data_IF_700529388875
#
_entry.id   IF_700529388875
#
_cell.length_a   1.000
_cell.length_b   1.000
_cell.length_c   1.000
_cell.angle_alpha   90.00
_cell.angle_beta   90.00
_cell.angle_gamma   90.00
#
_symmetry.space_group_name_H-M   'P 1'
#
loop_
_entity.id
_entity.type
_entity.pdbx_description
1 polymer ?
#
# COMPACT_ATOMS: atom_id res chain seq x y z
N UNK A 1 8.36 28.31 23.68
CA UNK A 1 7.85 29.56 22.78
C UNK A 1 8.05 28.40 21.57
N UNK A 2 8.06 27.67 20.76
CA UNK A 2 7.86 27.16 19.73
C UNK A 2 7.25 28.23 18.84
N UNK A 3 7.90 28.76 17.76
CA UNK A 3 7.65 29.51 16.56
C UNK A 3 7.89 28.77 15.52
N UNK A 4 6.14 28.74 14.72
CA UNK A 4 6.25 28.12 13.21
C UNK A 4 5.51 28.93 12.50
N UNK A 5 6.18 29.40 10.88
CA UNK A 5 5.12 29.96 9.76
C UNK A 5 4.88 28.69 8.76
N UNK A 6 4.60 28.78 8.17
CA UNK A 6 4.01 28.56 7.20
C UNK A 6 3.92 28.90 5.60
N UNK A 7 4.68 28.66 4.73
CA UNK A 7 4.32 29.42 3.44
C UNK A 7 2.85 28.33 2.58
N UNK A 8 2.31 28.86 2.41
CA UNK A 8 0.87 28.50 1.39
C UNK A 8 1.28 28.63 0.24
N UNK A 9 0.87 28.02 -0.89
CA UNK A 9 1.19 27.86 -1.96
C UNK A 9 1.01 29.18 -2.96
N UNK A 10 2.13 29.60 -3.17
CA UNK A 10 1.90 31.10 -3.91
C UNK A 10 2.08 30.77 -5.19
N UNK A 11 1.26 30.85 -6.26
CA UNK A 11 1.55 30.79 -7.46
C UNK A 11 2.92 32.07 -8.21
N UNK A 12 3.03 32.83 -7.49
CA UNK A 12 3.76 33.94 -7.64
C UNK A 12 5.17 34.07 -6.80
N UNK A 13 5.66 33.05 -6.42
CA UNK A 13 7.36 32.53 -5.78
C UNK A 13 7.50 31.67 -7.14
N UNK A 14 8.86 32.09 -7.72
CA UNK A 14 9.63 31.74 -8.42
C UNK A 14 10.46 30.58 -8.54
N UNK A 15 10.98 29.12 -9.03
CA UNK A 15 11.60 28.63 -8.64
C UNK A 15 13.20 28.93 -8.07
N UNK A 16 13.08 28.40 -7.63
CA UNK A 16 14.96 29.11 -6.66
C UNK A 16 14.44 30.09 -5.76
N UNK A 17 13.68 30.62 -4.76
CA UNK A 17 13.85 31.61 -4.09
C UNK A 17 14.37 31.80 -2.81
N UNK A 18 15.14 32.69 -2.72
CA UNK A 18 15.73 32.57 -1.15
C UNK A 18 14.93 33.43 -0.12
N UNK A 19 14.29 32.86 0.92
CA UNK A 19 13.42 33.29 1.51
C UNK A 19 14.56 33.99 2.77
N UNK A 20 14.50 34.93 3.12
CA UNK A 20 15.18 35.89 4.37
C UNK A 20 13.99 35.84 5.70
N UNK A 21 14.79 35.35 6.59
CA UNK A 21 13.52 35.81 7.67
C UNK A 21 14.78 36.23 8.86
N UNK A 22 13.96 36.91 9.09
CA UNK A 22 14.59 38.34 10.34
C UNK A 22 15.84 39.12 10.24
N UNK A 23 16.08 39.22 8.37
CA UNK A 23 17.24 39.46 8.07
C UNK A 23 18.59 38.60 8.55
N UNK A 24 18.48 37.49 9.15
CA UNK A 24 19.29 36.59 9.70
C UNK A 24 19.56 35.64 8.59
N UNK A 25 18.40 34.69 8.55
CA UNK A 25 18.40 33.59 7.92
C UNK A 25 18.17 33.41 6.84
N UNK A 26 18.83 32.94 5.82
CA UNK A 26 18.39 32.75 4.44
C UNK A 26 17.76 31.03 4.09
N UNK A 27 17.28 30.55 3.18
CA UNK A 27 16.85 29.33 2.87
C UNK A 27 16.59 29.43 1.07
N UNK A 28 17.27 28.77 0.56
CA UNK A 28 16.74 28.68 -1.29
C UNK A 28 15.86 27.56 -0.81
N UNK A 29 14.33 27.68 -1.77
CA UNK A 29 13.44 27.24 -1.89
C UNK A 29 13.69 26.30 -3.05
N UNK A 30 14.07 25.28 -3.66
CA UNK A 30 13.73 24.82 -4.87
C UNK A 30 12.35 23.92 -5.41
N UNK A 31 11.30 24.26 -4.46
CA UNK A 31 9.92 23.80 -4.84
C UNK A 31 9.00 24.49 -4.71
N UNK A 32 7.86 23.75 -5.36
CA UNK A 32 6.72 24.45 -5.57
C UNK A 32 5.38 23.64 -4.58
N UNK A 33 6.21 23.15 -3.54
CA UNK A 33 5.23 22.20 -2.16
C UNK A 33 5.38 22.93 -1.00
N UNK A 34 4.38 22.98 -0.02
CA UNK A 34 4.54 23.40 0.95
C UNK A 34 5.49 22.99 1.72
N UNK A 35 6.27 24.16 2.16
CA UNK A 35 7.80 24.19 2.98
C UNK A 35 7.14 24.72 4.67
N UNK A 36 7.53 24.09 5.67
CA UNK A 36 7.21 24.64 6.79
C UNK A 36 8.50 25.05 7.91
N UNK A 37 8.69 25.28 8.33
CA UNK A 37 10.27 25.79 9.41
C UNK A 37 9.79 25.84 10.52
N UNK A 38 10.62 24.90 11.22
CA UNK A 38 10.35 25.29 12.73
C UNK A 38 11.94 26.01 13.85
N UNK A 39 11.39 26.45 14.63
CA UNK A 39 12.54 26.97 15.69
C UNK A 39 13.07 26.45 16.62
N UNK A 40 14.34 25.61 16.47
CA UNK A 40 14.30 24.49 17.20
C UNK A 40 16.27 24.64 17.63
N UNK A 41 16.32 24.56 18.82
CA UNK A 41 18.21 24.69 19.34
C UNK A 41 18.64 26.15 18.51
N UNK A 42 17.92 27.45 18.66
CA UNK A 42 18.22 28.49 18.68
C UNK A 42 18.75 28.75 16.80
N UNK A 43 18.21 28.05 15.59
CA UNK A 43 18.41 28.14 14.44
C UNK A 43 16.64 27.95 13.70
N UNK A 44 16.43 28.42 12.88
CA UNK A 44 15.67 28.53 11.92
C UNK A 44 15.10 26.77 11.00
N UNK A 45 14.87 25.55 11.34
CA UNK A 45 14.98 24.30 10.70
C UNK A 45 14.23 24.21 9.29
N UNK A 46 14.23 23.51 8.34
CA UNK A 46 13.12 22.98 7.48
C UNK A 46 12.70 22.10 8.30
N UNK A 47 11.29 22.24 8.48
CA UNK A 47 10.46 20.64 8.87
C UNK A 47 9.82 19.99 7.54
N UNK A 48 10.00 19.34 7.09
CA UNK A 48 9.44 18.67 6.21
C UNK A 48 8.45 17.93 7.04
N UNK A 49 7.46 17.82 6.37
CA UNK A 49 6.99 17.08 7.30
C UNK A 49 6.80 15.46 6.37
N UNK A 50 7.82 14.77 7.20
CA UNK A 50 8.33 13.56 5.96
C UNK A 50 7.44 12.20 6.64
N UNK A 51 6.61 12.37 7.79
CA UNK A 51 5.88 11.55 8.22
C UNK A 51 4.80 10.72 7.01
N UNK A 52 4.94 11.35 6.27
CA UNK A 52 4.32 10.69 5.11
C UNK A 52 5.01 10.32 3.71
N UNK A 53 6.24 10.93 3.69
CA UNK A 53 7.20 10.25 2.99
C UNK A 53 7.52 9.07 3.12
N UNK A 54 8.01 8.15 1.79
CA UNK A 54 8.94 7.17 1.72
C UNK A 54 10.04 7.11 2.51
N UNK A 55 10.57 6.47 3.61
CA UNK A 55 11.57 6.50 4.02
C UNK A 55 12.55 5.31 3.62
N UNK A 56 13.72 5.17 3.80
CA UNK A 56 14.39 3.87 3.95
C UNK A 56 13.79 2.56 4.04
N UNK A 57 12.93 2.63 5.46
CA UNK A 57 12.61 1.55 6.07
C UNK A 57 11.19 0.74 5.15
N UNK A 58 10.50 1.96 4.25
CA UNK A 58 9.46 1.99 3.85
C UNK A 58 9.67 2.06 1.91
N UNK A 59 10.51 2.06 1.31
CA UNK A 59 10.81 1.95 0.20
C UNK A 59 10.44 0.25 -0.63
N UNK A 60 9.64 0.63 -1.90
CA UNK A 60 9.54 -0.87 -2.80
C UNK A 60 11.21 -1.17 -3.36
N UNK A 61 10.90 -2.37 -4.09
CA UNK A 61 9.77 -2.94 -4.17
C UNK A 61 9.28 -3.78 -3.41
N UNK A 62 8.24 -4.89 -3.00
CA UNK A 62 7.88 -5.55 -2.51
C UNK A 62 8.55 -6.71 -1.44
N UNK A 63 9.37 -6.94 -2.73
CA UNK A 63 11.03 -7.74 -2.07
C UNK A 63 11.57 -6.98 -0.73
N UNK A 64 11.45 -6.01 -0.38
CA UNK A 64 12.19 -4.96 0.93
C UNK A 64 11.29 -5.85 1.93
N UNK A 65 9.74 -6.34 1.54
CA UNK A 65 9.31 -6.75 2.97
C UNK A 65 10.13 -7.72 3.59
N UNK A 66 11.10 -9.05 2.66
CA UNK A 66 11.69 -10.02 3.13
C UNK A 66 13.22 -9.58 3.84
N UNK A 67 13.57 -8.21 3.84
CA UNK A 67 14.72 -7.99 4.44
C UNK A 67 14.33 -7.44 5.94
N UNK A 68 13.56 -7.98 6.48
CA UNK A 68 13.49 -7.19 7.86
C UNK A 68 12.52 -8.48 8.11
N UNK A 69 11.81 -8.97 9.49
CA UNK A 69 11.17 -9.62 9.92
C UNK A 69 9.61 -9.57 9.29
N UNK A 70 9.03 -10.36 9.16
CA UNK A 70 7.71 -10.58 8.42
C UNK A 70 6.91 -11.29 8.86
N UNK A 71 5.01 -11.04 9.35
CA UNK A 71 4.48 -11.29 9.87
C UNK A 71 3.32 -11.46 8.80
N UNK A 72 3.00 -12.57 8.55
CA UNK A 72 1.79 -12.78 8.07
C UNK A 72 0.69 -12.66 8.83
N UNK A 73 -0.55 -11.91 8.28
CA UNK A 73 -1.76 -12.16 8.60
C UNK A 73 -3.13 -12.30 8.76
N UNK A 74 -3.89 -13.63 8.94
CA UNK A 74 -4.99 -13.59 7.99
C UNK A 74 -6.61 -13.35 9.00
N UNK A 75 -7.10 -12.90 7.86
CA UNK A 75 -8.46 -11.90 8.13
C UNK A 75 -9.39 -13.13 8.38
N UNK A 76 -10.24 -12.79 9.33
CA UNK A 76 -10.91 -12.95 10.36
C UNK A 76 -12.42 -12.91 10.14
N UNK A 77 -13.03 -11.94 9.43
CA UNK A 77 -14.07 -11.34 9.00
C UNK A 77 -14.52 -11.37 7.61
N UNK A 78 -14.65 -13.14 7.16
CA UNK A 78 -15.07 -13.48 6.38
C UNK A 78 -15.62 -14.85 6.01
N UNK A 79 -16.44 -15.08 4.90
CA UNK A 79 -16.65 -16.92 5.07
C UNK A 79 -15.73 -17.74 5.22
N UNK A 80 -16.38 -18.84 6.20
CA UNK A 80 -15.07 -20.00 6.85
C UNK A 80 -14.70 -20.20 5.86
N UNK A 81 -15.01 -20.58 4.39
CA UNK A 81 -14.44 -20.76 3.15
C UNK A 81 -12.83 -20.02 2.87
N UNK A 82 -13.72 -18.57 3.12
CA UNK A 82 -12.14 -17.84 2.71
C UNK A 82 -11.26 -17.61 3.56
N UNK A 83 -11.89 -17.61 5.11
CA UNK A 83 -10.71 -18.00 6.43
C UNK A 83 -10.26 -19.05 6.42
N UNK A 84 -10.33 -20.26 6.05
CA UNK A 84 -10.03 -21.58 5.94
C UNK A 84 -8.42 -21.44 4.52
N UNK A 85 -9.02 -20.48 3.38
CA UNK A 85 -7.91 -20.69 2.75
C UNK A 85 -6.85 -19.74 2.87
N UNK A 86 -6.98 -18.42 3.66
CA UNK A 86 -6.10 -17.71 4.44
C UNK A 86 -5.07 -18.53 5.04
N UNK A 87 -5.67 -18.72 5.79
CA UNK A 87 -4.58 -19.79 6.88
C UNK A 87 -3.89 -21.18 6.06
N UNK A 88 -4.52 -21.57 5.51
CA UNK A 88 -4.02 -22.93 4.54
C UNK A 88 -2.57 -21.95 3.50
N UNK A 89 -3.20 -20.50 2.74
CA UNK A 89 -2.11 -19.94 2.13
C UNK A 89 -1.18 -19.49 3.72
N UNK A 90 -1.22 -18.97 4.26
CA UNK A 90 -0.02 -18.31 5.09
C UNK A 90 0.49 -19.59 5.52
N UNK A 91 -0.12 -20.56 5.77
CA UNK A 91 1.13 -21.81 5.79
C UNK A 91 2.24 -22.04 4.83
N UNK A 92 1.79 -22.08 4.02
CA UNK A 92 2.12 -22.32 2.28
C UNK A 92 3.36 -21.19 2.31
N UNK A 93 2.72 -19.92 2.20
CA UNK A 93 3.74 -18.86 2.13
C UNK A 93 4.59 -18.86 3.14
N UNK A 94 4.38 -18.87 4.42
CA UNK A 94 5.61 -19.02 5.31
C UNK A 94 6.53 -20.09 5.05
N UNK A 95 6.45 -21.10 4.72
CA UNK A 95 7.56 -21.97 3.82
C UNK A 95 8.12 -21.70 3.17
N UNK A 96 7.45 -21.07 2.29
CA UNK A 96 7.86 -20.20 0.69
C UNK A 96 9.22 -19.36 0.92
N UNK A 97 8.74 -18.82 2.37
CA UNK A 97 9.62 -17.75 2.73
C UNK A 97 10.78 -18.04 3.34
N UNK A 98 10.57 -19.15 4.22
CA UNK A 98 11.61 -19.71 5.14
C UNK A 98 12.02 -20.53 3.93
N UNK A 99 12.26 -20.80 3.28
CA UNK A 99 12.96 -21.81 1.87
C UNK A 99 14.15 -20.85 0.94
N UNK A 100 12.90 -19.47 0.55
CA UNK A 100 13.54 -18.73 -0.37
C UNK A 100 14.45 -17.75 0.26
N UNK A 101 14.21 -16.82 1.56
CA UNK A 101 14.53 -15.89 2.30
C UNK A 101 14.94 -16.38 3.32
N UNK A 102 15.06 -17.58 4.18
CA UNK A 102 15.34 -18.55 5.30
C UNK A 102 15.02 -17.17 6.97
N UNK A 103 13.84 -17.05 6.49
CA UNK A 103 12.81 -15.95 7.33
C UNK A 103 12.39 -17.20 8.31
N UNK A 104 12.44 -16.18 9.43
CA UNK A 104 11.47 -16.87 10.42
C UNK A 104 10.11 -16.06 10.40
N UNK A 105 8.82 -16.44 10.38
CA UNK A 105 7.53 -15.79 9.97
C UNK A 105 6.54 -16.13 10.92
N UNK A 106 6.03 -15.60 11.55
CA UNK A 106 4.85 -15.63 12.51
C UNK A 106 3.50 -15.33 11.47
N UNK A 107 2.59 -16.43 12.37
CA UNK A 107 1.38 -16.67 11.34
C UNK A 107 0.30 -15.96 12.44
N UNK A 108 -0.39 -14.86 12.04
CA UNK A 108 -1.59 -14.40 13.59
C UNK A 108 -2.66 -14.32 12.61
N UNK A 109 -3.70 -13.97 13.13
CA UNK A 109 -4.75 -13.66 13.05
C UNK A 109 -5.27 -11.87 13.13
N UNK A 110 -5.85 -11.17 12.20
CA UNK A 110 -5.83 -9.95 12.62
C UNK A 110 -6.12 -9.15 13.98
N UNK A 111 -6.93 -10.15 14.70
CA UNK A 111 -7.40 -10.02 16.41
C UNK A 111 -5.91 -9.22 16.52
N UNK A 112 -5.63 -11.04 16.58
CA UNK A 112 -4.14 -11.17 17.51
C UNK A 112 -3.13 -9.98 16.96
N UNK A 113 -2.89 -9.61 16.16
CA UNK A 113 -1.96 -8.66 15.72
C UNK A 113 -2.19 -7.77 15.96
N UNK A 114 -3.73 -6.99 16.26
CA UNK A 114 -4.27 -5.76 16.28
C UNK A 114 -3.91 -5.40 18.21
N UNK A 115 -3.49 -6.54 18.47
CA UNK A 115 -3.33 -6.42 20.24
C UNK A 115 -1.45 -6.69 20.29
N UNK A 116 -0.92 -6.34 18.99
CA UNK A 116 0.42 -6.26 19.77
C UNK A 116 0.85 -5.09 19.84
N UNK A 117 2.08 -4.62 20.84
CA UNK A 117 2.23 -3.52 20.97
C UNK A 117 3.18 -3.04 19.50
N UNK A 118 3.43 -1.29 19.80
CA UNK A 118 3.86 -1.29 18.26
C UNK A 118 5.50 -1.70 18.19
N UNK A 119 6.12 -2.15 19.25
CA UNK A 119 7.56 -2.98 19.31
C UNK A 119 7.38 -3.87 18.60
N UNK A 120 6.84 -4.74 18.64
CA UNK A 120 5.99 -6.12 18.05
C UNK A 120 5.84 -5.82 16.80
N UNK A 121 5.40 -5.01 16.33
CA UNK A 121 5.45 -4.77 14.81
C UNK A 121 6.63 -5.32 13.90
N UNK A 122 6.08 -5.81 12.59
CA UNK A 122 6.98 -5.70 11.84
C UNK A 122 6.66 -5.69 10.34
N UNK A 123 7.43 -5.95 9.41
CA UNK A 123 6.80 -5.87 8.02
C UNK A 123 5.65 -6.89 8.16
N UNK A 124 4.62 -6.75 7.22
CA UNK A 124 3.57 -7.60 7.53
C UNK A 124 2.88 -7.80 5.89
N UNK A 125 2.43 -9.05 5.92
CA UNK A 125 1.91 -9.56 4.59
C UNK A 125 0.43 -9.77 4.85
N UNK A 126 -0.67 -9.42 4.85
CA UNK A 126 -1.81 -8.89 4.93
C UNK A 126 -3.05 -9.95 3.85
N UNK A 127 -3.45 -11.07 4.38
CA UNK A 127 -4.22 -11.60 3.41
C UNK A 127 -5.72 -11.28 3.75
N UNK A 128 -6.38 -10.52 2.74
CA UNK A 128 -7.82 -10.02 2.96
C UNK A 128 -7.76 -8.67 2.91
N UNK A 129 -8.61 -7.94 2.41
CA UNK A 129 -9.10 -6.74 2.17
C UNK A 129 -9.78 -6.13 3.39
N UNK A 130 -9.85 -4.55 3.58
CA UNK A 130 -10.36 -3.96 4.85
C UNK A 130 -11.52 -4.45 5.16
N UNK A 131 -12.68 -5.55 4.60
CA UNK A 131 -13.82 -6.01 4.23
C UNK A 131 -13.71 -7.11 5.08
N UNK A 132 -12.69 -8.16 5.23
CA UNK A 132 -12.04 -9.40 5.81
C UNK A 132 -10.89 -9.59 6.74
N UNK A 133 -10.26 -8.69 6.45
CA UNK A 133 -9.30 -8.38 7.77
C UNK A 133 -9.31 -6.57 8.58
N UNK A 134 -9.34 -6.48 9.52
CA UNK A 134 -9.57 -5.34 10.28
C UNK A 134 -8.13 -4.95 10.70
N UNK A 135 -7.09 -5.17 10.66
CA UNK A 135 -5.47 -5.19 10.47
C UNK A 135 -5.86 -4.69 9.17
N UNK A 136 -6.09 -4.83 7.80
CA UNK A 136 -5.46 -4.16 6.80
C UNK A 136 -6.47 -2.74 6.54
N UNK A 137 -8.22 -2.78 6.94
CA UNK A 137 -8.82 -1.52 7.70
C UNK A 137 -7.93 -0.55 8.21
N UNK A 138 -7.39 -0.93 9.27
CA UNK A 138 -6.91 0.03 10.02
C UNK A 138 -5.59 0.54 9.71
N UNK A 139 -4.85 -0.04 8.61
CA UNK A 139 -3.81 0.21 7.85
C UNK A 139 -4.16 1.30 7.24
N UNK A 140 -4.97 0.81 6.47
CA UNK A 140 -5.24 1.35 5.14
C UNK A 140 -6.27 3.07 5.53
N UNK A 141 -6.83 3.03 6.92
CA UNK A 141 -7.05 4.67 7.39
C UNK A 141 -6.00 4.97 7.59
N UNK A 142 -5.44 4.76 8.40
CA UNK A 142 -4.45 5.41 9.03
C UNK A 142 -3.11 5.72 7.96
N UNK A 143 -2.96 5.50 6.16
CA UNK A 143 -2.18 5.07 5.54
C UNK A 143 -2.38 5.09 4.49
N UNK A 144 -3.44 6.16 3.65
CA UNK A 144 -4.43 6.01 2.76
C UNK A 144 -3.18 5.63 1.74
N UNK A 145 -3.16 4.80 0.57
CA UNK A 145 -2.76 4.76 -0.50
C UNK A 145 -3.69 4.51 -2.15
N UNK A 146 -3.47 5.18 -2.92
CA UNK A 146 -4.58 5.06 -4.19
C UNK A 146 -5.24 3.92 -4.42
N UNK A 147 -5.96 2.90 -3.12
CA UNK A 147 -6.48 2.06 -3.61
C UNK A 147 -7.93 1.92 -2.69
N UNK A 148 -9.24 1.50 -3.22
CA UNK A 148 -10.20 1.41 -2.15
C UNK A 148 -11.18 0.38 -3.09
N UNK A 149 -11.70 0.18 -1.58
CA UNK A 149 -13.16 -1.20 -1.92
C UNK A 149 -13.98 -0.37 -1.15
N UNK A 150 -15.17 -0.35 -2.35
CA UNK A 150 -16.22 0.30 -1.66
C UNK A 150 -17.40 -0.52 -2.71
N UNK A 151 -18.56 -0.94 -1.97
CA UNK A 151 -19.99 -1.49 -2.75
C UNK A 151 -19.67 -2.78 -3.36
N UNK A 152 -18.79 -3.36 -3.46
CA UNK A 152 -18.08 -4.69 -4.37
C UNK A 152 -17.05 -4.25 -5.49
N UNK A 153 -16.76 -2.49 -5.36
CA UNK A 153 -15.57 -2.31 -6.43
C UNK A 153 -14.44 -2.18 -5.88
N UNK A 154 -13.69 -3.01 -6.90
CA UNK A 154 -11.84 -2.70 -6.24
C UNK A 154 -11.41 -1.68 -7.02
N UNK A 155 -10.93 -0.46 -6.72
CA UNK A 155 -9.93 0.38 -7.16
C UNK A 155 -8.59 0.51 -7.06
N UNK A 156 -7.60 0.63 -7.99
CA UNK A 156 -6.42 0.89 -7.96
C UNK A 156 -5.84 1.73 -8.82
N UNK A 157 -5.25 2.87 -7.94
CA UNK A 157 -4.98 4.06 -8.81
C UNK A 157 -6.13 4.57 -10.32
N UNK A 158 -7.13 4.63 -9.59
CA UNK A 158 -8.10 5.05 -10.58
C UNK A 158 -9.02 4.43 -11.92
N UNK A 159 -8.25 3.05 -11.83
CA UNK A 159 -8.81 2.11 -12.31
C UNK A 159 -10.07 0.87 -11.57
N UNK A 160 -10.89 1.19 -11.99
CA UNK A 160 -12.02 0.31 -11.22
C UNK A 160 -12.49 -0.90 -12.14
N UNK A 161 -13.00 -2.11 -11.13
CA UNK A 161 -13.31 -3.48 -11.46
C UNK A 161 -14.71 -3.00 -11.07
N UNK A 162 -15.78 -3.61 -11.94
CA UNK A 162 -17.13 -3.81 -11.53
C UNK A 162 -17.36 -4.65 -10.27
N UNK A 163 -18.38 -5.11 -9.17
CA UNK A 163 -18.90 -5.51 -8.60
C UNK A 163 -19.25 -7.02 -9.32
N UNK A 164 -19.34 -7.20 -10.28
CA UNK A 164 -19.74 -8.28 -11.23
C UNK A 164 -18.65 -9.28 -12.24
N UNK A 165 -17.31 -8.77 -11.23
CA UNK A 165 -16.44 -9.49 -12.15
C UNK A 165 -15.34 -9.92 -11.12
N UNK A 166 -14.98 -10.88 -11.22
CA UNK A 166 -13.49 -11.20 -9.94
C UNK A 166 -12.54 -10.59 -10.48
N UNK A 167 -11.88 -9.95 -8.98
CA UNK A 167 -10.39 -9.75 -9.12
C UNK A 167 -9.44 -9.53 -7.66
N UNK A 168 -8.22 -9.32 -8.05
CA UNK A 168 -7.88 -9.39 -7.04
C UNK A 168 -6.99 -8.04 -7.12
N UNK A 169 -6.40 -7.26 -5.76
CA UNK A 169 -6.00 -6.20 -5.42
C UNK A 169 -4.32 -6.57 -5.04
N UNK A 170 -3.23 -6.65 -4.93
CA UNK A 170 -2.05 -6.82 -4.08
C UNK A 170 -1.36 -5.44 -4.40
N UNK A 171 -0.91 -4.70 -3.09
CA UNK A 171 -0.46 -3.59 -2.69
C UNK A 171 0.45 -3.50 -1.78
N UNK A 172 1.65 -2.82 -1.63
CA UNK A 172 1.94 -1.81 -0.90
C UNK A 172 1.48 -0.92 -0.14
N UNK A 173 1.52 -0.53 1.32
CA UNK A 173 0.75 0.12 1.91
C UNK A 173 2.70 0.76 3.47
N UNK A 174 2.28 1.82 3.69
CA UNK A 174 3.02 1.92 4.77
C UNK A 174 2.46 1.92 5.71
N UNK A 175 3.21 1.49 7.16
CA UNK A 175 2.34 0.73 8.22
C UNK A 175 3.65 1.12 9.68
N UNK A 176 3.72 2.37 9.91
CA UNK A 176 4.29 3.24 10.76
C UNK A 176 5.93 2.89 10.46
N UNK A 177 6.78 2.08 10.74
CA UNK A 177 8.16 2.47 10.42
C UNK A 177 8.53 0.64 9.40
N UNK A 178 7.42 0.26 8.80
CA UNK A 178 7.34 -0.91 8.40
C UNK A 178 6.23 -0.86 7.11
N UNK A 179 6.81 -1.88 6.41
CA UNK A 179 5.69 -2.25 5.26
C UNK A 179 4.81 -2.79 5.03
N UNK A 180 3.65 -3.00 4.97
CA UNK A 180 2.79 -3.79 4.59
C UNK A 180 2.12 -3.90 3.08
N UNK A 181 2.06 -5.42 3.05
CA UNK A 181 1.68 -6.16 1.21
C UNK A 181 0.40 -6.91 1.75
N UNK A 182 -0.38 -6.38 1.11
CA UNK A 182 -1.69 -6.64 0.89
C UNK A 182 -1.97 -7.40 0.02
N UNK A 183 -3.21 -8.66 0.21
CA UNK A 183 -2.72 -9.76 -0.79
C UNK A 183 -5.15 -9.30 -0.79
N UNK A 184 -5.82 -9.14 -1.59
CA UNK A 184 -7.40 -8.83 -1.40
C UNK A 184 -7.89 -9.29 -2.85
N UNK A 185 -8.66 -10.02 -2.71
CA UNK A 185 -9.46 -11.28 -3.82
C UNK A 185 -11.03 -10.91 -3.66
N UNK A 186 -11.69 -10.54 -4.78
CA UNK A 186 -13.84 -10.96 -4.66
C UNK A 186 -14.24 -12.33 -4.23
N UNK A 187 -13.07 -13.52 -4.43
CA UNK A 187 -13.33 -14.88 -3.73
C UNK A 187 -12.30 -16.00 -2.91
N UNK A 188 -12.53 -16.91 -2.66
CA UNK A 188 -11.66 -18.46 -2.67
C UNK A 188 -11.18 -18.39 -3.78
N UNK A 189 -11.92 -18.49 -4.84
CA UNK A 189 -11.10 -19.45 -6.48
C UNK A 189 -10.28 -18.11 -6.81
N UNK A 190 -10.18 -16.78 -6.88
CA UNK A 190 -9.67 -16.10 -7.36
C UNK A 190 -8.64 -14.99 -6.59
N UNK A 191 -8.46 -15.41 -5.18
CA UNK A 191 -7.43 -15.41 -4.36
C UNK A 191 -6.08 -16.51 -4.24
N UNK A 192 -7.00 -17.87 -4.39
CA UNK A 192 -5.63 -18.96 -4.70
C UNK A 192 -5.42 -18.69 -6.04
N UNK A 193 -6.02 -18.65 -6.78
CA UNK A 193 -5.42 -18.06 -8.17
C UNK A 193 -4.58 -16.90 -8.86
N UNK A 194 -4.33 -15.89 -7.82
CA UNK A 194 -3.14 -14.72 -7.74
C UNK A 194 -2.24 -15.33 -6.59
N UNK A 195 -2.75 -16.33 -5.95
CA UNK A 195 -1.17 -16.71 -5.08
C UNK A 195 0.09 -17.12 -5.66
N UNK A 196 -0.45 -18.08 -7.08
CA UNK A 196 0.75 -17.91 -7.98
C UNK A 196 1.71 -16.78 -8.43
N UNK A 197 1.18 -15.81 -8.24
CA UNK A 197 1.95 -14.61 -9.33
C UNK A 197 2.34 -14.13 -7.97
N UNK A 198 2.15 -14.15 -6.73
CA UNK A 198 2.55 -13.29 -5.16
C UNK A 198 4.62 -13.77 -5.97
N UNK A 199 4.65 -12.33 -5.16
CA UNK A 199 6.72 -12.31 -4.94
C UNK A 199 7.31 -13.03 -3.78
N UNK A 200 6.69 -14.28 -4.07
CA UNK A 200 7.40 -15.24 -2.86
C UNK A 200 8.68 -16.29 -3.31
N UNK A 201 8.94 -16.33 -4.91
CA UNK A 201 10.23 -16.42 -5.76
C UNK A 201 10.92 -16.08 -6.29
N UNK A 202 11.92 -16.00 -7.24
CA UNK A 202 12.71 -15.43 -7.41
C UNK A 202 12.37 -15.31 -9.55
N UNK A 203 12.25 -15.50 -10.42
CA UNK A 203 12.98 -13.76 -10.26
C UNK A 203 12.16 -12.52 -9.87
N UNK A 204 11.12 -12.42 -9.27
CA UNK A 204 9.88 -11.60 -9.28
C UNK A 204 10.30 -10.27 -8.15
N UNK A 205 12.14 -10.33 -8.28
CA UNK A 205 12.83 -9.14 -7.46
C UNK A 205 12.13 -7.74 -7.62
N UNK A 206 11.59 -7.42 -9.08
CA UNK A 206 10.37 -6.44 -10.09
C UNK A 206 8.77 -6.22 -9.51
N UNK A 207 8.79 -7.10 -8.18
CA UNK A 207 7.66 -7.13 -8.31
C UNK A 207 6.77 -5.63 -7.66
N UNK A 208 5.87 -5.29 -8.62
CA UNK A 208 5.21 -3.49 -8.07
C UNK A 208 4.63 -3.14 -6.96
N UNK A 209 4.54 -2.42 -6.91
CA UNK A 209 3.81 -1.39 -5.49
C UNK A 209 2.01 -2.12 -5.60
N UNK A 210 1.81 -1.76 -6.72
CA UNK A 210 0.78 -2.73 -6.82
C UNK A 210 0.16 -3.08 -8.38
N UNK A 211 -0.77 -4.18 -7.79
CA UNK A 211 -1.52 -4.99 -9.19
C UNK A 211 -2.93 -5.02 -9.02
N UNK A 212 -3.72 -4.57 -9.96
CA UNK A 212 -5.01 -5.02 -9.94
C UNK A 212 -5.43 -5.91 -11.38
N UNK A 213 -5.54 -7.39 -10.88
CA UNK A 213 -6.11 -8.17 -11.89
C UNK A 213 -7.34 -9.03 -11.96
N UNK A 214 -7.62 -9.21 -13.14
CA UNK A 214 -8.82 -9.57 -13.50
C UNK A 214 -9.06 -11.13 -13.28
N UNK A 215 -10.15 -12.14 -13.32
CA UNK A 215 -10.18 -13.35 -13.50
C UNK A 215 -9.49 -14.02 -14.59
N UNK A 216 -8.96 -13.24 -15.81
CA UNK A 216 -9.44 -13.76 -16.93
C UNK A 216 -7.68 -14.12 -17.03
N UNK A 217 -6.67 -13.56 -15.97
CA UNK A 217 -5.60 -14.04 -15.94
C UNK A 217 -4.97 -15.97 -15.80
N UNK A 218 -6.07 -16.70 -15.23
CA UNK A 218 -5.60 -17.88 -15.63
C UNK A 218 -5.60 -18.47 -17.13
N UNK A 219 -5.66 -17.82 -17.89
CA UNK A 219 -5.98 -17.91 -19.42
C UNK A 219 -4.96 -16.73 -20.00
N UNK A 220 -5.23 -15.33 -19.99
CA UNK A 220 -4.12 -14.47 -20.73
C UNK A 220 -3.25 -13.61 -19.96
N UNK A 221 -2.70 -14.63 -18.19
CA UNK A 221 -1.54 -14.26 -18.04
C UNK A 221 -1.64 -12.78 -17.50
N UNK A 222 -0.62 -12.64 -17.85
CA UNK A 222 0.18 -10.92 -17.60
C UNK A 222 -0.90 -9.67 -18.52
N UNK A 223 -1.86 -10.48 -19.42
CA UNK A 223 -2.59 -9.49 -20.26
C UNK A 223 -4.15 -9.46 -19.55
N UNK A 224 -4.28 -9.67 -18.58
CA UNK A 224 -5.31 -9.46 -17.39
C UNK A 224 -4.69 -8.74 -16.44
N UNK A 225 -3.55 -7.97 -16.53
CA UNK A 225 -2.83 -7.11 -15.45
C UNK A 225 -4.19 -6.61 -16.00
N UNK A 226 -5.11 -4.62 -15.06
CA UNK A 226 -5.54 -4.09 -15.25
C UNK A 226 -4.64 -2.58 -15.18
N UNK A 227 -3.99 -2.76 -13.76
CA UNK A 227 -3.34 -1.35 -13.41
C UNK A 227 -2.01 -2.42 -12.69
N UNK A 228 -0.67 -1.74 -13.08
CA UNK A 228 0.27 -2.03 -12.06
C UNK A 228 1.07 -0.67 -12.15
N UNK A 229 2.25 -0.65 -11.25
CA UNK A 229 3.25 0.31 -11.32
C UNK A 229 3.77 0.66 -10.05
N UNK A 230 4.78 1.71 -9.56
CA UNK A 230 4.91 2.33 -8.26
C UNK A 230 4.51 3.35 -7.92
N UNK A 231 4.24 3.33 -6.80
CA UNK A 231 3.93 4.90 -6.05
C UNK A 231 5.24 5.58 -5.97
N UNK A 232 4.82 6.85 -6.01
CA UNK A 232 5.63 8.38 -5.90
C UNK A 232 6.50 8.19 -4.41
N UNK A 233 7.15 9.38 -4.35
CA UNK A 233 7.82 9.52 -2.88
C UNK A 233 6.35 9.54 -1.89
N UNK A 234 5.44 9.99 -2.16
CA UNK A 234 4.28 10.62 -1.04
C UNK A 234 3.22 9.40 -0.81
N UNK A 235 4.13 7.97 -1.82
CA UNK A 235 2.86 6.89 -2.01
C UNK A 235 1.23 7.21 -2.27
N UNK A 236 1.43 8.12 -3.70
CA UNK A 236 0.92 8.95 -4.53
C UNK A 236 1.06 7.74 -6.08
N UNK A 237 -0.30 7.78 -6.75
CA UNK A 237 -0.03 7.54 -7.51
C UNK A 237 0.43 8.62 -8.73
N UNK A 238 1.26 8.08 -9.57
CA UNK A 238 2.06 8.55 -10.96
C UNK A 238 2.20 7.81 -12.16
N UNK A 239 1.45 8.57 -12.98
CA UNK A 239 1.63 8.07 -14.31
C UNK A 239 2.35 7.41 -14.97
N UNK A 240 4.25 8.22 -14.75
CA UNK A 240 4.94 7.89 -15.25
C UNK A 240 5.97 6.48 -14.91
N UNK A 241 5.12 5.86 -13.38
CA UNK A 241 5.79 4.74 -13.07
C UNK A 241 4.92 3.52 -13.31
N UNK A 242 3.33 3.68 -14.03
CA UNK A 242 2.15 2.79 -13.72
C UNK A 242 1.76 2.46 -15.54
N UNK A 243 1.54 1.31 -15.24
CA UNK A 243 1.12 0.79 -16.40
C UNK A 243 -0.96 1.09 -16.22
N UNK A 244 -1.80 1.44 -17.10
CA UNK A 244 -2.97 1.22 -17.05
C UNK A 244 -3.97 0.68 -17.87
N UNK A 245 -4.43 -0.26 -18.06
CA UNK A 245 -5.67 -0.85 -19.17
C UNK A 245 -7.06 -0.39 -18.66
N UNK A 246 -7.41 0.68 -17.49
CA UNK A 246 -8.69 0.64 -17.69
C UNK A 246 -10.30 -0.03 -18.23
N UNK A 247 -10.96 -0.63 -17.67
CA UNK A 247 -12.29 -0.89 -18.47
C UNK A 247 -13.09 0.27 -18.68
N UNK A 248 -13.59 0.60 -20.12
CA UNK A 248 -14.78 1.60 -19.79
C UNK A 248 -15.87 0.44 -19.32
N UNK A 249 -16.23 0.17 -18.56
CA UNK A 249 -17.67 -0.32 -18.52
C UNK A 249 -18.92 0.88 -18.47
N UNK A 250 -19.48 0.41 -19.02
CA UNK A 250 -21.32 1.35 -19.12
C UNK A 250 -21.91 0.76 -18.19
N UNK A 251 -22.23 0.62 -17.08
CA UNK A 251 -23.43 0.10 -16.52
C UNK A 251 -24.35 0.72 -15.58
N UNK A 252 -25.38 0.45 -15.49
CA UNK A 252 -26.40 1.40 -14.55
C UNK A 252 -25.92 0.82 -13.00
N UNK A 253 -25.71 1.84 -11.83
CA UNK A 253 -25.05 1.70 -10.42
C UNK A 253 -25.90 0.68 -9.47
N UNK A 254 -27.20 0.10 -9.76
CA UNK A 254 -28.27 -0.31 -9.39
C UNK A 254 -28.20 -1.13 -8.43
N UNK A 255 -27.22 -2.55 -8.82
CA UNK A 255 -27.11 -4.06 -8.63
C UNK A 255 -25.71 -4.34 -7.64
N UNK A 256 -24.78 -3.21 -7.22
CA UNK A 256 -23.86 -3.62 -6.50
C UNK A 256 -24.61 -3.60 -5.35
N UNK A 257 -24.74 -4.62 -4.34
CA UNK A 257 -24.81 -5.11 -3.36
C UNK A 257 -24.81 -6.45 -2.68
N UNK A 258 -23.95 -7.08 -2.48
CA UNK A 258 -23.27 -8.01 -1.45
C UNK A 258 -22.21 -8.86 -1.74
N UNK A 259 -21.13 -8.24 -2.58
CA UNK A 259 -19.89 -8.83 -2.95
C UNK A 259 -19.23 -7.50 -2.39
N UNK A 260 -17.46 -8.11 -1.56
CA UNK A 260 -16.79 -6.78 -0.54
C UNK A 260 -17.03 -5.60 -0.49
#
# INVERSE_FOLDING_TARGET
>A
NTRSFELLESKSIPRASQILIDGAYSFVLDTTEKVSFVWEEGRWQEQRDSSHFRNMDQYGPVTRLYQKKVTIVCGTDATSEQVQMYQLSAVYFANELMKQHRLEVSILSDIQYLDLSESEQTNVFLLGGPQSNKATKMIMKDNPVPVAFDNGEVSVAGCKISCHKQAAAMFLAPHGDHLAFVVSASSSGMFQSVSNILPLHAPYDSFPDFVLIDEEHTWKGANAIISTGYWDADWKFNPFSAFHQCPTYFHNDSECSTLW
#
